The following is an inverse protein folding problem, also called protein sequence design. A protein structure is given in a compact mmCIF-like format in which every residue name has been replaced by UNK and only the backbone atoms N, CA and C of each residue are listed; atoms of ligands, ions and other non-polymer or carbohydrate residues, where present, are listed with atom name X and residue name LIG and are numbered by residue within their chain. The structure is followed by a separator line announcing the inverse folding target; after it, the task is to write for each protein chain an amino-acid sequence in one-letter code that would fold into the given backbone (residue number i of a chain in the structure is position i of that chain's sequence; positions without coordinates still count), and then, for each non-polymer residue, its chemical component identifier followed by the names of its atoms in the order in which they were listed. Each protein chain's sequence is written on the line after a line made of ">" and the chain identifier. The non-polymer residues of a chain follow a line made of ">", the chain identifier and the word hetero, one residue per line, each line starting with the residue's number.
data_IF_357076070155
#
_entry.id   IF_357076070155
#
_cell.length_a   1.000
_cell.length_b   1.000
_cell.length_c   1.000
_cell.angle_alpha   90.00
_cell.angle_beta   90.00
_cell.angle_gamma   90.00
#
_symmetry.space_group_name_H-M   'P 1'
#
loop_
_entity.id
_entity.type
_entity.pdbx_description
1 polymer ?
#
# COMPACT_ATOMS: atom_id res chain seq x y z
N UNK A 1 61.93 -7.99 41.64
CA UNK A 1 61.22 -7.34 40.53
C UNK A 1 61.11 -8.29 39.56
N UNK A 2 59.95 -7.77 38.67
CA UNK A 2 59.06 -8.78 37.90
C UNK A 2 59.92 -7.90 36.34
N UNK A 3 60.08 -8.90 35.69
CA UNK A 3 60.52 -8.42 33.66
C UNK A 3 59.26 -8.10 33.26
N UNK A 4 59.63 -7.14 33.01
CA UNK A 4 58.29 -6.49 31.74
C UNK A 4 58.58 -7.46 30.44
N UNK A 5 58.02 -8.17 29.87
CA UNK A 5 58.61 -8.73 28.44
C UNK A 5 57.77 -8.00 27.88
N UNK A 6 58.25 -6.76 26.44
CA UNK A 6 57.62 -5.94 25.38
C UNK A 6 57.27 -6.89 24.51
N UNK A 7 56.81 -6.40 23.42
CA UNK A 7 55.94 -7.43 22.30
C UNK A 7 57.38 -7.24 21.12
N UNK A 8 57.37 -8.18 20.41
CA UNK A 8 57.83 -8.50 19.42
C UNK A 8 57.59 -7.60 18.50
N UNK A 9 58.48 -7.54 16.98
CA UNK A 9 57.71 -6.54 15.84
C UNK A 9 57.12 -7.57 14.95
N UNK A 10 57.48 -9.20 15.13
CA UNK A 10 56.58 -10.04 14.39
C UNK A 10 55.27 -10.10 15.08
N UNK A 11 54.64 -10.00 16.24
CA UNK A 11 53.91 -10.00 16.91
C UNK A 11 52.60 -8.95 16.72
N UNK A 12 53.26 -7.40 16.41
CA UNK A 12 52.84 -6.55 15.75
C UNK A 12 52.39 -6.49 14.75
N UNK A 13 52.85 -6.99 13.75
CA UNK A 13 52.91 -7.34 12.55
C UNK A 13 51.67 -8.27 12.30
N UNK A 14 51.92 -9.14 13.08
CA UNK A 14 50.75 -10.22 12.94
C UNK A 14 49.30 -9.88 13.33
N UNK A 15 49.37 -8.59 14.34
CA UNK A 15 48.02 -8.35 14.97
C UNK A 15 47.79 -7.11 14.04
N UNK A 16 48.61 -6.49 13.32
CA UNK A 16 48.21 -5.81 12.02
C UNK A 16 47.23 -6.41 10.75
N UNK A 17 47.98 -7.20 10.39
CA UNK A 17 47.16 -8.26 9.35
C UNK A 17 46.02 -9.01 9.84
N UNK A 18 45.72 -9.57 10.79
CA UNK A 18 44.67 -10.08 11.83
C UNK A 18 43.20 -9.08 11.87
N UNK A 19 43.84 -7.73 12.17
CA UNK A 19 42.96 -6.71 12.39
C UNK A 19 42.56 -6.10 10.74
N UNK A 20 43.28 -6.19 9.96
CA UNK A 20 42.98 -5.77 8.74
C UNK A 20 41.99 -6.87 7.82
N UNK A 21 42.70 -8.14 7.96
CA UNK A 21 41.42 -9.30 7.66
C UNK A 21 39.88 -9.00 8.05
N UNK A 22 39.87 -9.05 9.84
CA UNK A 22 38.66 -8.71 10.55
C UNK A 22 37.83 -7.54 10.10
N UNK A 23 38.34 -6.26 9.56
CA UNK A 23 37.91 -5.18 9.35
C UNK A 23 37.27 -5.01 7.76
N UNK A 24 37.79 -6.34 7.06
CA UNK A 24 37.34 -6.66 5.70
C UNK A 24 36.37 -7.25 5.88
N UNK A 25 35.74 -8.22 6.80
CA UNK A 25 34.86 -8.97 6.92
C UNK A 25 33.83 -8.29 7.44
N UNK A 26 33.94 -7.22 8.69
CA UNK A 26 32.84 -6.55 9.03
C UNK A 26 32.72 -5.23 8.32
N UNK A 27 33.54 -4.74 7.24
CA UNK A 27 33.09 -3.76 6.49
C UNK A 27 31.85 -4.29 5.44
N UNK A 28 32.38 -5.62 4.75
CA UNK A 28 31.35 -6.40 3.83
C UNK A 28 29.73 -6.17 4.15
N UNK A 29 29.97 -7.05 6.11
CA UNK A 29 28.69 -7.30 6.65
C UNK A 29 27.51 -6.02 6.97
N UNK A 30 28.09 -4.91 7.45
CA UNK A 30 27.71 -3.80 7.37
C UNK A 30 27.41 -2.85 5.77
N UNK A 31 27.66 -2.75 5.39
CA UNK A 31 27.43 -2.39 4.09
C UNK A 31 25.94 -3.41 3.47
N UNK A 32 25.80 -4.76 3.56
CA UNK A 32 24.85 -5.56 3.34
C UNK A 32 23.99 -5.15 4.50
N UNK A 33 23.82 -5.06 5.62
CA UNK A 33 22.75 -4.63 6.85
C UNK A 33 22.21 -3.46 6.21
N UNK A 34 22.81 -2.02 5.72
CA UNK A 34 22.63 -1.23 5.45
C UNK A 34 21.81 -1.10 4.31
N UNK A 35 21.99 -1.74 3.42
CA UNK A 35 21.55 -2.04 2.30
C UNK A 35 19.74 -2.89 2.52
N UNK A 36 20.13 -4.09 3.48
CA UNK A 36 19.25 -4.23 3.98
C UNK A 36 18.35 -3.79 4.95
N UNK A 37 18.57 -2.72 5.66
CA UNK A 37 17.26 -2.06 6.28
C UNK A 37 17.22 -0.95 5.46
N UNK A 38 17.56 -0.04 4.49
CA UNK A 38 17.21 0.61 3.53
C UNK A 38 15.80 0.07 2.46
N UNK A 39 16.00 -0.79 2.34
CA UNK A 39 14.64 -1.88 1.89
C UNK A 39 13.83 -2.08 2.48
N UNK A 40 14.09 -2.49 3.67
CA UNK A 40 12.72 -2.19 4.59
C UNK A 40 12.17 -1.24 4.94
N UNK A 41 12.58 -0.21 5.06
CA UNK A 41 12.03 1.15 5.20
C UNK A 41 11.16 1.68 4.16
N UNK A 42 11.88 1.19 3.29
CA UNK A 42 11.03 1.60 1.73
C UNK A 42 9.93 0.80 1.76
N UNK A 43 9.52 -0.63 1.80
CA UNK A 43 8.54 -1.45 1.53
C UNK A 43 7.64 -1.05 2.60
N UNK A 44 7.78 -0.88 3.94
CA UNK A 44 7.21 -0.11 5.45
C UNK A 44 6.21 0.86 5.05
N UNK A 45 7.12 2.00 4.18
CA UNK A 45 6.20 3.30 3.99
C UNK A 45 4.89 3.37 2.74
N UNK A 46 5.47 2.24 1.97
CA UNK A 46 4.43 2.14 0.98
C UNK A 46 3.02 1.46 0.98
N UNK A 47 3.52 0.38 1.84
CA UNK A 47 2.66 -0.92 2.62
C UNK A 47 1.45 0.49 3.50
N UNK A 48 2.15 0.91 4.51
CA UNK A 48 1.28 2.02 5.50
C UNK A 48 0.30 2.62 4.04
N UNK A 49 1.02 3.50 3.65
CA UNK A 49 -0.31 4.32 2.74
C UNK A 49 -1.24 3.37 1.78
N UNK A 50 -0.39 2.11 1.27
CA UNK A 50 -2.15 1.60 0.23
C UNK A 50 -2.89 0.76 1.87
N UNK A 51 -2.24 0.69 3.06
CA UNK A 51 -3.44 0.13 3.92
C UNK A 51 -4.00 1.52 4.35
N UNK A 52 -4.08 2.29 4.48
CA UNK A 52 -4.94 3.64 5.12
C UNK A 52 -5.82 4.24 4.02
N UNK A 53 -4.69 4.19 2.43
CA UNK A 53 -6.09 4.38 1.88
C UNK A 53 -7.15 2.89 1.68
N UNK A 54 -7.19 2.07 1.18
CA UNK A 54 -7.69 0.86 1.73
C UNK A 54 -8.75 1.14 2.63
N UNK A 55 -8.13 1.50 3.76
CA UNK A 55 -9.12 1.56 4.94
C UNK A 55 -10.49 2.74 5.02
N UNK A 56 -10.01 3.69 4.18
CA UNK A 56 -10.84 4.72 4.11
C UNK A 56 -11.95 4.40 3.36
N UNK A 57 -11.51 4.01 1.97
CA UNK A 57 -12.15 3.17 0.78
C UNK A 57 -12.95 2.40 1.43
N UNK A 58 -12.67 1.62 2.36
CA UNK A 58 -13.65 0.65 2.81
C UNK A 58 -14.90 1.27 3.65
N UNK A 59 -14.17 1.91 4.78
CA UNK A 59 -15.34 2.90 5.31
C UNK A 59 -16.40 3.44 5.00
N UNK A 60 -15.88 4.03 3.83
CA UNK A 60 -16.83 5.01 3.17
C UNK A 60 -17.57 4.68 2.09
N UNK A 61 -17.44 3.40 1.79
CA UNK A 61 -18.14 2.51 0.87
C UNK A 61 -19.30 1.99 1.68
N UNK A 62 -19.26 1.72 3.34
CA UNK A 62 -20.07 1.42 3.99
C UNK A 62 -20.72 2.40 4.67
N UNK A 63 -20.87 3.59 3.96
CA UNK A 63 -21.40 4.77 4.17
C UNK A 63 -22.40 5.07 3.01
N UNK A 64 -22.64 4.44 1.80
CA UNK A 64 -23.55 4.76 0.77
C UNK A 64 -24.48 4.81 1.52
N UNK A 65 -25.07 5.93 0.59
CA UNK A 65 -26.31 6.38 1.43
C UNK A 65 -27.73 5.14 0.98
N UNK A 66 -27.98 5.06 0.08
CA UNK A 66 -29.07 4.13 -0.33
C UNK A 66 -28.86 3.24 -1.87
N UNK A 67 -29.71 2.71 -1.97
CA UNK A 67 -28.81 1.58 -3.15
C UNK A 67 -29.38 2.42 -4.59
N UNK A 68 -30.04 3.43 -4.79
CA UNK A 68 -29.94 4.68 -5.69
C UNK A 68 -28.79 5.54 -5.82
N UNK A 69 -28.03 5.63 -4.77
CA UNK A 69 -27.03 6.53 -4.46
C UNK A 69 -25.66 5.95 -5.14
N UNK A 70 -25.18 4.79 -5.81
CA UNK A 70 -24.29 4.70 -6.59
C UNK A 70 -24.54 5.11 -8.28
N UNK A 71 -23.40 5.96 -8.34
CA UNK A 71 -23.93 6.86 -9.98
C UNK A 71 -22.81 6.13 -10.74
N UNK A 72 -21.56 5.60 -10.31
CA UNK A 72 -20.60 4.52 -11.01
C UNK A 72 -20.03 3.68 -10.54
N UNK A 73 -20.04 2.28 -11.11
CA UNK A 73 -19.33 1.08 -10.89
C UNK A 73 -18.71 0.49 -12.02
N UNK A 74 -17.73 0.71 -12.19
CA UNK A 74 -16.62 0.37 -13.25
C UNK A 74 -15.23 -0.02 -12.26
N UNK A 75 -14.99 -1.25 -13.33
CA UNK A 75 -13.34 -2.01 -12.84
C UNK A 75 -12.20 -0.43 -12.62
N UNK A 76 -12.29 0.51 -13.18
CA UNK A 76 -11.24 1.66 -12.99
C UNK A 76 -11.84 2.76 -11.93
N UNK A 77 -13.02 2.67 -11.94
CA UNK A 77 -13.62 3.81 -11.05
C UNK A 77 -14.68 3.46 -10.39
N UNK A 78 -14.90 4.06 -9.05
CA UNK A 78 -16.29 3.91 -7.96
C UNK A 78 -16.77 5.41 -7.73
N UNK A 79 -18.21 5.43 -7.87
CA UNK A 79 -18.57 6.71 -7.49
C UNK A 79 -20.01 6.19 -6.75
N UNK A 80 -19.92 7.58 -5.49
CA UNK A 80 -21.54 7.23 -5.12
C UNK A 80 -21.68 8.54 -4.04
N UNK A 81 -22.78 8.65 -3.64
CA UNK A 81 -23.52 9.37 -2.66
C UNK A 81 -23.33 9.18 -1.56
N UNK A 82 -22.73 9.43 0.00
CA UNK A 82 -22.80 9.03 1.25
C UNK A 82 -23.79 9.29 1.99
N UNK A 83 -23.96 8.79 3.07
CA UNK A 83 -25.52 9.32 3.85
C UNK A 83 -25.13 10.92 4.41
N UNK A 84 -24.06 11.42 4.03
CA UNK A 84 -23.87 13.17 4.12
C UNK A 84 -23.86 13.77 3.36
N UNK A 85 -24.38 13.09 1.95
CA UNK A 85 -24.73 13.63 0.56
C UNK A 85 -23.24 14.72 0.12
N UNK A 86 -22.18 13.92 0.26
CA UNK A 86 -21.21 13.80 -0.46
C UNK A 86 -21.43 13.22 -1.99
N UNK A 87 -20.53 13.68 -2.61
CA UNK A 87 -20.48 12.93 -4.00
C UNK A 87 -18.73 12.29 -3.81
N UNK A 88 -18.74 11.10 -3.83
CA UNK A 88 -17.23 10.66 -3.51
C UNK A 88 -17.09 9.94 -4.84
N UNK A 89 -15.61 10.19 -5.20
CA UNK A 89 -15.12 9.34 -6.59
C UNK A 89 -14.09 8.78 -6.18
N UNK A 90 -13.49 7.56 -6.32
CA UNK A 90 -12.45 7.05 -6.08
C UNK A 90 -12.00 6.36 -7.71
N UNK A 91 -10.84 6.94 -8.16
CA UNK A 91 -9.81 6.64 -9.21
C UNK A 91 -8.88 6.81 -9.40
N UNK A 92 -7.92 6.08 -10.51
CA UNK A 92 -6.56 6.57 -10.69
C UNK A 92 -6.42 6.98 -11.47
N UNK A 93 -4.97 8.37 -11.76
CA UNK A 93 -5.04 8.84 -12.52
C UNK A 93 -3.36 9.00 -12.28
N UNK A 94 -2.83 8.63 -13.37
CA UNK A 94 -1.46 8.08 -13.74
C UNK A 94 -1.01 7.49 -12.63
N UNK A 95 -0.28 7.71 -11.56
CA UNK A 95 -0.50 6.75 -10.48
C UNK A 95 -0.26 7.45 -9.14
N UNK A 96 -1.52 8.26 -9.05
CA UNK A 96 -2.18 8.53 -8.01
C UNK A 96 -3.62 8.06 -8.15
N UNK A 97 -4.03 7.34 -6.76
CA UNK A 97 -4.93 7.01 -6.49
C UNK A 97 -5.52 8.46 -5.70
N UNK A 98 -6.72 8.93 -6.18
CA UNK A 98 -7.76 9.97 -6.29
C UNK A 98 -8.87 9.89 -5.41
N UNK A 99 -8.89 10.23 -4.12
CA UNK A 99 -10.22 10.65 -3.83
C UNK A 99 -11.13 11.97 -4.03
N UNK A 100 -11.53 12.07 -4.95
CA UNK A 100 -12.79 13.18 -5.65
C UNK A 100 -13.96 13.71 -4.75
N UNK A 101 -13.88 14.37 -3.96
CA UNK A 101 -15.20 15.06 -2.96
C UNK A 101 -15.80 16.43 -3.37
N UNK A 102 -17.37 15.98 -3.96
CA UNK A 102 -17.80 17.35 -4.69
C UNK A 102 -17.03 17.84 -5.88
N UNK A 103 -16.48 17.57 -6.41
CA UNK A 103 -15.67 17.77 -7.63
C UNK A 103 -14.23 17.94 -7.50
N UNK A 104 -13.75 17.95 -6.11
CA UNK A 104 -12.42 17.97 -5.38
C UNK A 104 -11.43 17.44 -5.04
N UNK A 105 -10.76 16.37 -6.04
CA UNK A 105 -9.52 15.82 -6.04
C UNK A 105 -8.34 15.99 -5.30
N UNK A 106 -8.80 15.03 -4.26
CA UNK A 106 -7.45 14.95 -3.19
C UNK A 106 -6.73 13.43 -3.22
N UNK A 107 -5.16 13.37 -3.24
CA UNK A 107 -4.24 12.63 -3.18
C UNK A 107 -4.91 11.93 -2.32
N UNK A 108 -4.86 10.33 -2.66
CA UNK A 108 -4.97 9.50 -1.06
C UNK A 108 -3.83 8.41 -1.04
N UNK A 109 -3.35 8.11 -1.94
CA UNK A 109 -1.77 7.22 -2.31
C UNK A 109 -1.32 7.56 -3.36
N UNK A 110 -0.06 7.84 -2.98
CA UNK A 110 1.05 7.85 -4.79
C UNK A 110 1.60 5.76 -4.66
N UNK A 111 2.04 6.16 -6.47
CA UNK A 111 3.07 5.25 -7.08
C UNK A 111 1.96 3.94 -6.93
N UNK A 112 0.46 4.23 -7.44
CA UNK A 112 -0.55 2.79 -7.38
C UNK A 112 -0.39 2.55 -8.83
N UNK A 113 0.64 0.96 -8.94
CA UNK A 113 0.47 1.25 -10.46
C UNK A 113 -0.90 0.27 -11.25
N UNK A 114 -1.68 -0.05 -10.41
CA UNK A 114 -3.07 -0.75 -10.41
C UNK A 114 -4.15 -0.25 -9.66
N UNK A 115 -5.34 0.23 -9.84
CA UNK A 115 -6.63 -0.57 -9.29
C UNK A 115 -7.40 -0.45 -9.94
N UNK A 116 -8.43 -1.98 -9.06
CA UNK A 116 -9.57 -2.14 -10.00
C UNK A 116 -10.33 -2.42 -8.55
N UNK A 117 -11.90 -2.01 -9.00
CA UNK A 117 -12.71 -2.87 -8.73
C UNK A 117 -13.14 -3.69 -8.98
N UNK A 118 -14.15 -4.72 -7.97
CA UNK A 118 -15.22 -6.17 -8.46
C UNK A 118 -16.14 -5.96 -7.97
N UNK A 119 -17.28 -6.54 -8.19
CA UNK A 119 -18.52 -5.64 -7.84
C UNK A 119 -19.18 -7.62 -7.64
N UNK A 120 -20.45 -7.72 -6.24
CA UNK A 120 -20.92 -8.58 -6.44
C UNK A 120 -22.12 -8.61 -5.68
N UNK A 121 -23.04 -9.62 -5.66
CA UNK A 121 -24.41 -9.29 -5.85
C UNK A 121 -24.66 -10.33 -4.43
N UNK A 122 -26.16 -10.06 -4.14
CA UNK A 122 -26.46 -11.00 -2.72
C UNK A 122 -26.29 -12.52 -2.72
N UNK A 123 -26.57 -13.39 -3.61
CA UNK A 123 -25.66 -14.16 -4.19
C UNK A 123 -24.10 -14.25 -4.09
N UNK A 124 -23.63 -13.19 -3.65
CA UNK A 124 -21.91 -13.35 -3.72
C UNK A 124 -21.35 -13.83 -5.41
N UNK A 125 -22.18 -13.21 -6.38
CA UNK A 125 -21.91 -13.61 -7.53
C UNK A 125 -21.32 -12.24 -8.22
N UNK A 126 -19.87 -12.63 -8.99
CA UNK A 126 -19.63 -10.63 -9.53
C UNK A 126 -20.22 -10.73 -11.20
N UNK A 127 -20.48 -9.50 -10.56
CA UNK A 127 -21.47 -8.10 -11.47
C UNK A 127 -20.41 -7.69 -12.03
N UNK A 128 -20.44 -8.14 -13.84
CA UNK A 128 -19.39 -6.84 -14.62
C UNK A 128 -20.22 -5.83 -15.21
N UNK A 129 -21.59 -5.61 -14.82
CA UNK A 129 -22.06 -4.57 -15.07
C UNK A 129 -23.14 -4.37 -14.00
N UNK A 130 -22.92 -3.66 -12.90
CA UNK A 130 -23.91 -3.45 -11.73
C UNK A 130 -24.44 -2.43 -12.58
N UNK A 131 -25.99 -2.67 -11.64
CA UNK A 131 -27.11 -1.41 -12.04
C UNK A 131 -26.30 -0.16 -10.84
N UNK A 132 -26.88 1.06 -11.38
CA UNK A 132 -26.39 2.00 -11.00
C UNK A 132 -27.86 3.05 -10.93
N UNK A 133 -27.09 4.05 -10.56
CA UNK A 133 -28.74 5.51 -10.29
C UNK A 133 -29.34 5.87 -11.74
N UNK A 134 -30.53 5.78 -12.02
CA UNK A 134 -31.54 6.05 -11.31
C UNK A 134 -32.07 4.62 -10.66
N UNK A 135 -31.14 3.21 -11.01
CA UNK A 135 -31.84 2.09 -10.90
C UNK A 135 -30.99 1.69 -9.37
N UNK A 136 -31.96 1.04 -8.69
CA UNK A 136 -31.36 0.40 -7.61
C UNK A 136 -30.18 -0.36 -7.94
N UNK A 137 -29.15 -0.27 -7.38
CA UNK A 137 -28.27 -1.44 -7.23
C UNK A 137 -27.80 -2.69 -6.63
N UNK A 138 -27.59 -3.71 -7.96
CA UNK A 138 -27.47 -5.15 -7.22
C UNK A 138 -26.36 -5.37 -6.43
N UNK A 139 -25.76 -4.12 -6.36
CA UNK A 139 -24.39 -4.31 -5.44
C UNK A 139 -24.59 -4.95 -3.98
N UNK A 140 -23.39 -5.67 -3.56
CA UNK A 140 -23.63 -6.12 -1.91
C UNK A 140 -22.07 -5.85 -1.34
N UNK A 141 -21.28 -6.49 -2.15
CA UNK A 141 -19.93 -6.28 -1.70
C UNK A 141 -19.38 -5.47 -2.98
N UNK A 142 -17.90 -4.70 -2.56
CA UNK A 142 -16.96 -4.18 -3.57
C UNK A 142 -15.66 -5.09 -3.15
N UNK A 143 -14.94 -5.25 -4.10
CA UNK A 143 -13.81 -5.90 -3.64
C UNK A 143 -12.93 -4.93 -4.57
N UNK A 144 -11.86 -4.80 -3.69
CA UNK A 144 -10.74 -3.35 -4.30
C UNK A 144 -8.93 -4.25 -4.26
N UNK A 145 -9.01 -4.29 -5.21
CA UNK A 145 -7.20 -4.38 -4.91
C UNK A 145 -6.40 -3.44 -5.80
N UNK A 146 -5.45 -3.41 -5.40
CA UNK A 146 -4.70 -2.24 -5.65
C UNK A 146 -3.12 -2.68 -5.26
N UNK A 147 -2.63 -2.20 -6.22
CA UNK A 147 -1.22 -2.63 -6.51
C UNK A 147 -0.06 -1.59 -6.44
N UNK A 148 1.21 -1.48 -5.29
CA UNK A 148 1.59 0.10 -5.36
C UNK A 148 3.32 -0.69 -6.16
N UNK A 149 3.90 0.47 -6.38
CA UNK A 149 5.23 0.16 -7.47
C UNK A 149 6.14 1.08 -7.20
N UNK A 150 7.27 0.94 -6.01
CA UNK A 150 8.06 1.69 -5.77
C UNK A 150 9.59 0.99 -5.74
N UNK A 151 10.83 1.61 -6.82
CA UNK A 151 11.70 0.80 -6.70
C UNK A 151 11.67 -0.29 -7.06
N UNK A 152 11.19 -0.71 -7.88
CA UNK A 152 10.98 -1.98 -8.44
C UNK A 152 10.02 -2.68 -7.57
N UNK A 153 10.04 -2.81 -6.83
CA UNK A 153 9.25 -3.60 -5.39
C UNK A 153 7.56 -3.18 -5.68
N UNK A 154 6.75 -4.33 -5.82
CA UNK A 154 5.15 -4.44 -5.90
C UNK A 154 4.91 -4.69 -4.74
N UNK A 155 3.47 -3.63 -4.04
CA UNK A 155 2.91 -4.74 -2.90
C UNK A 155 1.84 -4.22 -3.38
N UNK A 156 0.96 -5.87 -3.17
CA UNK A 156 -0.42 -6.28 -3.49
C UNK A 156 -1.30 -6.18 -2.58
N UNK A 157 -2.39 -5.74 -2.43
CA UNK A 157 -3.40 -5.02 -1.75
C UNK A 157 -4.96 -5.60 -1.82
N UNK A 158 -5.39 -6.10 -0.97
CA UNK A 158 -7.11 -6.74 -1.65
C UNK A 158 -7.66 -5.95 -0.22
N UNK A 159 -8.99 -5.49 -0.33
CA UNK A 159 -10.04 -5.48 0.55
C UNK A 159 -11.34 -5.71 0.35
N UNK A 160 -11.80 -5.96 1.13
CA UNK A 160 -13.44 -6.26 0.68
C UNK A 160 -14.53 -5.43 1.64
N UNK A 161 -15.65 -4.46 0.91
CA UNK A 161 -16.44 -3.84 1.54
C UNK A 161 -17.60 -4.27 1.22
N UNK A 162 -18.87 -4.55 2.20
CA UNK A 162 -20.75 -4.51 2.43
C UNK A 162 -21.23 -3.52 2.36
N UNK A 163 -21.51 -2.68 1.55
CA UNK A 163 -22.96 -1.62 1.88
C UNK A 163 -23.86 -2.06 3.26
N UNK A 164 -24.16 -1.33 4.33
CA UNK A 164 -24.64 -1.47 4.97
C UNK A 164 -26.55 -1.10 5.19
N UNK A 165 -26.64 -0.23 3.75
CA UNK A 165 -27.61 0.73 3.71
C UNK A 165 -28.87 -0.09 2.76
N UNK A 166 -28.15 -1.17 2.17
CA UNK A 166 -28.97 -2.29 1.12
C UNK A 166 -28.37 -3.13 1.17
#
# INVERSE_FOLDING_TARGET
>A
MKKKNGFTLVELVIVITIIGISASILGFMLLGTVKAWTFKFNRNDILWDGRLSLDRITREIRTIKDSTSVTTASAAQFRFIDTGNKDITYSLSGTNLNRTENGTANLLAENVSSLSFTYYNSSDTAIPSPAVSPAATDIRRVRINLTLTKNGQNVYLQSDASTKNF
#
